data_IF_856880808042
#
_entry.id   IF_856880808042
#
_cell.length_a   1.000
_cell.length_b   1.000
_cell.length_c   1.000
_cell.angle_alpha   90.00
_cell.angle_beta   90.00
_cell.angle_gamma   90.00
#
_symmetry.space_group_name_H-M   'P 1'
#
loop_
_entity.id
_entity.type
_entity.pdbx_description
1 polymer ?
#
# COMPACT_ATOMS: atom_id res chain seq x y z
N UNK A 1 40.80 6.73 -16.61
CA UNK A 1 39.50 5.85 -17.07
C UNK A 1 39.09 4.31 -16.18
N UNK A 2 40.04 3.62 -15.72
CA UNK A 2 40.34 2.23 -15.29
C UNK A 2 39.09 2.20 -13.49
N UNK A 3 38.60 3.12 -13.34
CA UNK A 3 37.91 3.35 -11.73
C UNK A 3 36.49 3.32 -11.90
N UNK A 4 36.37 3.73 -12.92
CA UNK A 4 34.90 4.28 -13.35
C UNK A 4 33.99 3.24 -13.69
N UNK A 5 34.29 2.00 -14.29
CA UNK A 5 33.36 1.01 -14.74
C UNK A 5 33.48 0.19 -13.35
N UNK A 6 34.13 -0.39 -12.58
CA UNK A 6 33.53 -0.86 -11.67
C UNK A 6 32.70 -0.47 -10.36
N UNK A 7 33.26 1.08 -10.14
CA UNK A 7 32.20 1.92 -9.71
C UNK A 7 30.92 2.18 -10.13
N UNK A 8 30.44 2.30 -11.20
CA UNK A 8 28.96 2.04 -11.76
C UNK A 8 28.64 0.98 -11.42
N UNK A 9 29.11 -0.55 -12.18
CA UNK A 9 28.64 -1.27 -11.89
C UNK A 9 28.03 -1.50 -10.09
N UNK A 10 29.12 -1.14 -9.32
CA UNK A 10 28.95 -1.66 -7.86
C UNK A 10 27.67 -0.60 -7.78
N UNK A 11 27.20 0.91 -8.50
CA UNK A 11 26.30 1.55 -7.81
C UNK A 11 24.69 1.09 -8.70
N UNK A 12 24.70 0.46 -9.64
CA UNK A 12 24.02 0.03 -10.42
C UNK A 12 23.41 -1.78 -10.09
N UNK A 13 24.14 -2.22 -9.10
CA UNK A 13 23.62 -3.40 -8.12
C UNK A 13 22.94 -3.32 -6.78
N UNK A 14 23.37 -1.79 -6.04
CA UNK A 14 23.18 -1.26 -5.09
C UNK A 14 21.36 -0.85 -5.38
N UNK A 15 21.33 0.48 -6.43
CA UNK A 15 20.50 0.51 -7.04
C UNK A 15 19.08 -0.37 -7.12
N UNK A 16 19.77 -1.57 -7.82
CA UNK A 16 19.04 -2.84 -8.09
C UNK A 16 18.00 -3.45 -7.13
N UNK A 17 19.04 -3.83 -6.23
CA UNK A 17 18.92 -4.18 -4.95
C UNK A 17 18.05 -3.16 -3.95
N UNK A 18 18.37 -2.21 -3.82
CA UNK A 18 17.08 -1.20 -3.02
C UNK A 18 15.93 -1.39 -3.94
N UNK A 19 15.78 -1.10 -5.09
CA UNK A 19 14.83 -1.35 -5.60
C UNK A 19 13.85 -2.85 -5.56
N UNK A 20 14.49 -3.97 -5.47
CA UNK A 20 13.61 -5.15 -5.41
C UNK A 20 13.47 -5.00 -3.33
N UNK A 21 14.13 -4.51 -2.47
CA UNK A 21 13.68 -3.87 -1.56
C UNK A 21 12.35 -3.40 -1.08
N UNK A 22 12.30 -2.44 -1.91
CA UNK A 22 11.10 -1.45 -2.06
C UNK A 22 9.67 -2.17 -2.88
N UNK A 23 9.73 -3.01 -3.52
CA UNK A 23 9.23 -3.56 -4.21
C UNK A 23 8.43 -4.92 -3.49
N UNK A 24 8.93 -5.36 -2.46
CA UNK A 24 8.80 -6.46 -1.65
C UNK A 24 8.02 -5.30 -0.40
N UNK A 25 8.22 -3.80 -0.02
CA UNK A 25 7.60 -3.05 0.60
C UNK A 25 5.90 -2.64 0.56
N UNK A 26 5.77 -3.06 -1.27
CA UNK A 26 5.01 -2.65 -1.89
C UNK A 26 3.90 -3.94 -1.35
N UNK A 27 4.66 -5.30 -2.40
CA UNK A 27 3.61 -6.23 -2.17
C UNK A 27 3.25 -6.56 -0.86
N UNK A 28 3.87 -6.76 0.47
CA UNK A 28 3.81 -6.95 1.63
C UNK A 28 3.13 -5.66 2.64
N UNK A 29 2.37 -5.02 1.90
CA UNK A 29 2.17 -3.99 2.14
C UNK A 29 0.93 -4.33 3.10
N UNK A 30 0.57 -3.86 4.76
CA UNK A 30 -0.03 -4.15 5.33
C UNK A 30 -0.96 -5.88 5.82
N UNK A 31 0.52 -6.51 5.42
CA UNK A 31 0.52 -7.76 5.78
C UNK A 31 0.72 -7.65 7.71
N UNK A 32 1.86 -6.91 8.29
CA UNK A 32 2.66 -6.60 9.41
C UNK A 32 2.24 -5.20 10.16
N UNK A 33 2.38 -5.32 10.97
CA UNK A 33 2.30 -3.65 12.02
C UNK A 33 3.38 -3.54 12.03
N UNK A 34 4.67 -4.04 11.31
CA UNK A 34 5.78 -3.62 11.92
C UNK A 34 6.38 -2.68 10.30
N UNK A 35 7.00 -1.54 10.82
CA UNK A 35 7.98 -0.68 9.89
C UNK A 35 8.92 -1.46 8.70
N UNK A 36 8.60 -1.00 7.42
CA UNK A 36 7.84 0.12 6.87
C UNK A 36 6.10 -0.29 6.33
N UNK A 37 5.91 -1.61 6.79
CA UNK A 37 4.84 -2.39 6.01
C UNK A 37 3.43 -2.13 6.53
N UNK A 38 3.64 -1.49 7.41
CA UNK A 38 2.72 -0.12 8.14
C UNK A 38 2.54 0.74 7.87
N UNK A 39 3.40 1.56 6.93
CA UNK A 39 3.38 2.70 6.06
C UNK A 39 3.37 3.06 4.46
N UNK A 40 3.47 1.58 4.20
CA UNK A 40 3.21 1.55 2.41
C UNK A 40 1.82 1.31 2.21
N UNK A 41 1.30 2.31 1.54
CA UNK A 41 -0.34 2.17 1.09
C UNK A 41 -0.38 2.74 -0.24
N UNK A 42 -0.85 2.39 -1.45
CA UNK A 42 -1.34 3.44 -2.57
C UNK A 42 -2.13 4.43 -2.35
N UNK A 43 -3.10 4.38 -1.44
CA UNK A 43 -4.22 5.71 -1.90
C UNK A 43 -4.57 5.74 -0.22
N UNK A 44 -4.88 6.57 0.41
CA UNK A 44 -6.03 6.82 1.69
C UNK A 44 -7.09 8.25 1.35
N UNK A 45 -7.83 6.95 1.81
CA UNK A 45 -9.16 7.97 1.63
C UNK A 45 -9.92 8.20 2.69
N UNK A 46 -10.58 9.29 2.98
CA UNK A 46 -11.44 10.01 4.36
C UNK A 46 -12.72 9.39 3.67
N UNK A 47 -13.08 8.30 4.67
CA UNK A 47 -14.33 7.60 4.40
C UNK A 47 -15.72 8.02 5.45
N UNK A 48 -15.86 9.23 5.80
CA UNK A 48 -16.35 9.75 6.41
C UNK A 48 -17.95 9.98 5.82
N UNK A 49 -18.90 9.68 6.20
CA UNK A 49 -20.16 9.88 5.52
C UNK A 49 -20.49 8.09 4.77
N UNK A 50 -19.43 7.55 4.73
CA UNK A 50 -19.86 6.37 3.87
C UNK A 50 -20.29 5.01 4.70
N UNK A 51 -20.48 4.05 4.45
CA UNK A 51 -20.60 2.36 4.87
C UNK A 51 -19.45 2.14 4.96
N UNK A 52 -18.18 2.94 4.65
CA UNK A 52 -16.97 1.59 4.94
C UNK A 52 -16.35 1.57 5.71
N UNK A 53 -16.30 -0.15 6.13
CA UNK A 53 -16.08 -0.46 7.30
C UNK A 53 -14.85 0.31 8.10
N UNK A 54 -14.01 1.29 7.75
CA UNK A 54 -12.81 1.74 8.34
C UNK A 54 -12.65 3.30 7.83
N UNK A 55 -12.30 4.15 8.42
CA UNK A 55 -11.78 5.52 8.56
C UNK A 55 -11.13 5.88 8.93
N UNK A 56 -9.97 6.46 8.35
CA UNK A 56 -9.98 6.39 6.79
C UNK A 56 -9.83 4.90 6.43
N UNK A 57 -9.81 4.85 5.20
CA UNK A 57 -9.61 3.62 4.51
C UNK A 57 -8.27 3.75 3.70
N UNK A 58 -7.60 2.56 3.76
CA UNK A 58 -5.97 2.48 2.97
C UNK A 58 -5.90 1.18 2.10
N UNK A 59 -6.17 1.75 0.65
CA UNK A 59 -5.24 0.57 -0.02
C UNK A 59 -4.45 -0.04 0.03
N UNK A 60 -3.85 -1.10 0.10
CA UNK A 60 -2.12 -1.97 -0.13
C UNK A 60 -2.85 -2.76 -1.14
N UNK A 61 -1.64 -4.03 -1.08
CA UNK A 61 -1.21 -4.12 -2.53
C UNK A 61 -2.11 -5.71 -2.44
N UNK A 62 -2.56 -6.20 -1.13
CA UNK A 62 -3.94 -7.00 -1.04
C UNK A 62 -4.80 -6.47 -0.38
N UNK A 63 -4.82 -5.66 -0.05
CA UNK A 63 -5.53 -5.28 1.70
C UNK A 63 -6.18 -3.88 1.52
N UNK A 64 -7.17 -3.98 2.02
CA UNK A 64 -7.59 -2.44 2.91
C UNK A 64 -7.62 -2.54 4.08
N UNK A 65 -6.83 -1.72 4.66
CA UNK A 65 -6.48 -1.41 6.05
C UNK A 65 -7.17 0.37 6.42
N UNK A 66 -7.75 0.19 7.67
CA UNK A 66 -7.59 1.16 8.78
C UNK A 66 -6.41 1.97 9.04
N UNK A 67 -6.78 3.09 9.64
CA UNK A 67 -5.30 3.37 10.19
C UNK A 67 -5.34 3.94 11.54
N UNK A 68 -4.44 3.74 12.35
CA UNK A 68 -4.32 3.51 13.95
C UNK A 68 -2.69 4.66 14.35
N UNK A 69 -2.62 5.64 14.78
CA UNK A 69 -1.23 6.16 14.99
C UNK A 69 -0.92 6.58 13.90
N UNK A 70 -1.13 6.97 12.57
CA UNK A 70 -0.61 6.94 11.55
C UNK A 70 -0.10 5.96 10.94
N UNK A 71 -0.25 4.54 11.18
CA UNK A 71 0.17 3.43 10.49
C UNK A 71 -1.18 2.65 10.00
N UNK A 72 -1.41 1.22 9.36
CA UNK A 72 -1.94 0.76 8.37
C UNK A 72 -2.45 -0.10 9.61
N UNK A 73 -3.44 -0.35 9.96
CA UNK A 73 -4.43 -1.16 11.10
C UNK A 73 -5.27 -1.85 10.82
N UNK A 74 -6.18 -3.01 11.66
CA UNK A 74 -7.27 -3.13 11.33
C UNK A 74 -7.88 -3.62 9.49
N UNK A 75 -6.72 -4.36 9.14
CA UNK A 75 -6.84 -4.75 7.64
C UNK A 75 -7.78 -5.54 7.53
N UNK A 76 -8.55 -5.97 6.11
CA UNK A 76 -9.38 -6.80 6.00
C UNK A 76 -8.29 -8.11 5.37
N UNK A 77 -9.13 -9.69 4.61
CA UNK A 77 -8.77 -10.49 4.40
C UNK A 77 -7.74 -9.95 3.17
N UNK A 78 -6.75 -10.93 2.31
CA UNK A 78 -6.44 -10.68 1.86
C UNK A 78 -7.14 -11.02 0.53
N UNK A 79 -7.11 -9.91 -0.67
CA UNK A 79 -7.45 -10.29 -2.04
C UNK A 79 -6.47 -10.10 -3.03
N UNK A 80 -6.61 -11.14 -3.76
CA UNK A 80 -5.39 -10.52 -5.80
C UNK A 80 -6.26 -9.77 -5.98
N UNK A 81 -5.59 -9.19 -6.63
CA UNK A 81 -5.94 -8.18 -7.60
C UNK A 81 -6.92 -7.43 -7.25
N UNK A 82 -7.09 -6.60 -5.88
CA UNK A 82 -7.80 -6.08 -5.19
C UNK A 82 -7.99 -4.67 -6.13
N UNK A 83 -9.79 -4.68 -6.62
CA UNK A 83 -9.52 -3.13 -7.41
C UNK A 83 -9.93 -2.10 -6.37
N UNK A 84 -9.73 -0.89 -6.76
CA UNK A 84 -10.47 0.44 -6.36
C UNK A 84 -11.64 0.18 -7.14
N UNK A 85 -12.67 -0.21 -6.13
CA UNK A 85 -13.93 0.17 -6.46
C UNK A 85 -14.92 0.45 -5.28
N UNK A 86 -14.87 1.48 -4.32
CA UNK A 86 -15.72 1.65 -3.38
C UNK A 86 -17.30 0.98 -3.30
N UNK A 87 -17.60 1.37 -4.06
CA UNK A 87 -18.99 0.48 -3.74
C UNK A 87 -19.34 -0.82 -3.22
N UNK A 88 -18.73 -1.76 -4.63
CA UNK A 88 -18.03 -3.18 -3.99
C UNK A 88 -17.53 -3.38 -2.67
N UNK A 89 -16.32 -2.89 -2.62
CA UNK A 89 -15.02 -2.62 -1.33
C UNK A 89 -16.15 -2.02 0.10
N UNK A 90 -16.93 -1.39 -0.04
CA UNK A 90 -17.54 -1.03 1.22
C UNK A 90 -19.52 -1.82 1.22
N UNK A 91 -19.34 -2.73 0.08
CA UNK A 91 -20.85 -2.93 0.28
C UNK A 91 -21.74 -2.20 0.21
N UNK A 92 -21.52 -0.85 -0.53
CA UNK A 92 -22.76 0.30 -0.07
C UNK A 92 -22.37 1.24 -1.27
N UNK A 93 -23.28 1.58 -1.77
CA UNK A 93 -23.37 3.03 -2.64
C UNK A 93 -23.68 4.44 -1.99
N UNK A 94 -24.05 4.26 -0.56
CA UNK A 94 -24.09 5.38 0.26
C UNK A 94 -22.95 6.49 0.59
N UNK A 95 -22.53 7.72 -0.12
CA UNK A 95 -21.64 8.43 0.41
C UNK A 95 -20.50 8.43 -0.44
N UNK A 96 -21.19 7.31 -2.06
CA UNK A 96 -19.98 6.81 -3.12
C UNK A 96 -20.12 7.94 -3.85
N UNK A 97 -19.32 8.70 -4.24
CA UNK A 97 -19.67 9.45 -5.50
C UNK A 97 -20.45 8.69 -6.65
N UNK A 98 -20.87 8.92 -7.41
CA UNK A 98 -21.24 8.42 -8.81
C UNK A 98 -19.95 8.74 -10.01
N UNK A 99 -19.91 8.02 -11.10
CA UNK A 99 -18.84 7.94 -11.90
C UNK A 99 -19.12 8.87 -13.01
#
# INVERSE_FOLDING_TARGET
MAVARPVLGLVSLILVAAGLLFQFFVILSGVSNSTPLNRTYFIQVDTAGTAAPRNPSRWTFFYICGVQNGLNANCGAPVPALPFNPPENFGSTQGVPGA
#
